data_IF_395925363953
#
_entry.id   IF_395925363953
#
_cell.length_a   1.000
_cell.length_b   1.000
_cell.length_c   1.000
_cell.angle_alpha   90.00
_cell.angle_beta   90.00
_cell.angle_gamma   90.00
#
_symmetry.space_group_name_H-M   'P 1'
#
loop_
_entity.id
_entity.type
_entity.pdbx_description
1 polymer ?
#
# COMPACT_ATOMS: atom_id res chain seq x y z
N UNK A 1 12.20 -5.65 7.85
CA UNK A 1 12.36 -5.59 9.12
C UNK A 1 10.77 -6.15 9.90
N UNK A 2 11.13 -7.15 11.19
CA UNK A 2 10.72 -7.57 11.63
C UNK A 2 8.91 -7.30 11.71
N UNK A 3 9.02 -5.95 12.34
CA UNK A 3 7.50 -5.73 12.43
C UNK A 3 6.45 -5.65 11.23
N UNK A 4 7.53 -5.52 9.88
CA UNK A 4 6.50 -4.91 8.71
C UNK A 4 6.07 -6.80 8.65
N UNK A 5 7.07 -7.75 8.43
CA UNK A 5 6.70 -9.30 8.36
C UNK A 5 5.69 -9.97 9.18
N UNK A 6 6.08 -9.10 10.76
CA UNK A 6 4.21 -9.49 11.62
C UNK A 6 3.21 -8.59 11.68
N UNK A 7 3.44 -7.89 10.84
CA UNK A 7 1.95 -7.54 10.67
C UNK A 7 1.56 -8.10 9.13
N UNK A 8 2.09 -8.32 8.19
CA UNK A 8 1.83 -9.02 6.90
C UNK A 8 0.81 -10.77 7.41
N UNK A 9 2.15 -11.61 8.35
CA UNK A 9 1.20 -12.57 9.25
C UNK A 9 -0.06 -11.95 9.97
N UNK A 10 0.00 -10.91 10.71
CA UNK A 10 -1.64 -10.51 11.07
C UNK A 10 -2.79 -10.56 9.89
N UNK A 11 -2.42 -9.87 9.03
CA UNK A 11 -3.34 -9.70 8.12
C UNK A 11 -3.90 -10.89 7.28
N UNK A 12 -2.33 -12.06 6.80
CA UNK A 12 -3.03 -13.21 6.63
C UNK A 12 -3.85 -14.24 7.90
N UNK A 13 -3.76 -13.65 9.03
CA UNK A 13 -4.82 -14.38 10.19
C UNK A 13 -5.87 -13.58 10.25
N UNK A 14 -6.65 -12.67 9.51
CA UNK A 14 -7.58 -11.54 9.43
C UNK A 14 -7.49 -10.52 10.75
N UNK A 15 -6.52 -10.25 10.85
CA UNK A 15 -6.23 -9.61 12.40
C UNK A 15 -5.92 -8.10 11.85
N UNK A 16 -6.43 -7.44 11.35
CA UNK A 16 -6.00 -5.73 10.55
C UNK A 16 -6.17 -4.34 11.46
N UNK A 17 -6.79 -5.12 12.59
CA UNK A 17 -6.38 -3.91 13.72
C UNK A 17 -4.91 -3.83 14.67
N UNK A 18 -4.57 -5.38 14.53
CA UNK A 18 -3.71 -6.07 15.08
C UNK A 18 -2.01 -5.65 14.50
N UNK A 19 -2.07 -5.81 13.15
CA UNK A 19 -1.41 -5.24 11.78
C UNK A 19 -0.84 -4.22 11.79
N UNK A 20 -2.26 -2.84 11.89
CA UNK A 20 -2.09 -1.33 12.33
C UNK A 20 -1.23 -1.06 13.72
N UNK A 21 -1.01 -1.78 14.43
CA UNK A 21 -0.48 -1.41 15.66
C UNK A 21 0.94 -1.66 15.42
N UNK A 22 0.93 -2.90 15.18
CA UNK A 22 2.47 -3.29 14.69
C UNK A 22 3.31 -2.16 13.42
N UNK A 23 2.37 -2.24 12.71
CA UNK A 23 3.01 -0.81 11.31
C UNK A 23 2.87 0.43 12.72
N UNK A 24 2.76 0.52 13.11
CA UNK A 24 2.55 1.99 14.26
C UNK A 24 3.86 2.33 14.34
N UNK A 25 4.29 1.18 15.07
CA UNK A 25 5.07 0.98 15.92
C UNK A 25 6.60 0.73 14.43
N UNK A 26 6.52 0.44 13.70
CA UNK A 26 7.51 0.23 12.30
C UNK A 26 7.91 1.73 11.91
N UNK A 27 6.39 2.43 11.68
CA UNK A 27 6.70 4.07 11.29
C UNK A 27 7.13 4.68 12.16
N UNK A 28 7.19 4.10 13.51
CA UNK A 28 7.91 5.38 14.53
C UNK A 28 9.17 4.79 14.80
N UNK A 29 10.12 3.72 14.06
CA UNK A 29 11.22 3.18 14.40
C UNK A 29 11.97 4.16 12.84
N UNK A 30 10.95 3.47 11.98
CA UNK A 30 11.62 3.89 10.45
C UNK A 30 10.31 4.79 9.63
N UNK A 31 10.23 6.08 10.11
CA UNK A 31 9.11 6.57 8.91
C UNK A 31 9.36 6.88 7.22
N UNK A 32 10.74 6.20 6.83
CA UNK A 32 11.14 6.41 5.62
C UNK A 32 10.75 4.63 4.81
N UNK A 33 10.21 3.87 5.74
CA UNK A 33 10.12 2.52 5.08
C UNK A 33 8.73 2.55 4.61
N UNK A 34 8.73 2.81 3.19
CA UNK A 34 7.70 2.50 2.46
C UNK A 34 6.69 1.45 2.50
N UNK A 35 7.21 0.44 2.93
CA UNK A 35 6.38 -1.24 2.97
C UNK A 35 6.03 -1.14 3.86
N UNK A 36 5.89 -0.65 5.38
CA UNK A 36 5.13 -0.29 6.80
C UNK A 36 3.69 0.26 5.65
N UNK A 37 3.66 1.23 4.77
CA UNK A 37 2.78 2.26 4.70
C UNK A 37 1.91 1.16 3.58
N UNK A 38 2.33 0.63 2.52
CA UNK A 38 1.65 -0.86 2.03
C UNK A 38 1.26 -1.98 3.01
N UNK A 39 1.79 -1.83 3.76
CA UNK A 39 1.24 -3.17 4.68
C UNK A 39 -0.32 -2.12 5.28
N UNK A 40 -0.12 -1.20 6.13
CA UNK A 40 -0.68 0.00 6.61
C UNK A 40 -1.67 0.04 5.52
N UNK A 41 -1.71 -0.03 4.01
CA UNK A 41 -3.31 0.42 3.07
C UNK A 41 -3.52 -0.94 3.04
N UNK A 42 -2.80 -2.14 3.11
CA UNK A 42 -3.48 -3.30 2.98
C UNK A 42 -4.54 -3.43 4.16
N UNK A 43 -3.77 -3.32 5.75
CA UNK A 43 -4.82 -3.83 6.77
C UNK A 43 -5.97 -2.58 6.81
N UNK A 44 -5.69 -1.71 6.43
CA UNK A 44 -7.31 -0.46 6.13
C UNK A 44 -8.06 -0.83 5.09
N UNK A 45 -7.73 -1.72 4.28
CA UNK A 45 -8.54 -2.14 3.37
C UNK A 45 -9.63 -3.46 3.66
N UNK A 46 -8.47 -4.56 4.43
CA UNK A 46 -9.31 -5.39 5.03
C UNK A 46 -10.31 -5.12 5.98
N UNK A 47 -9.86 -3.83 6.71
CA UNK A 47 -10.82 -3.53 7.57
C UNK A 47 -12.00 -2.72 7.25
N UNK A 48 -12.13 -2.86 5.51
CA UNK A 48 -13.01 -1.74 4.68
C UNK A 48 -13.02 -0.11 4.78
N UNK A 49 -12.10 -0.17 5.55
CA UNK A 49 -12.11 1.47 5.20
C UNK A 49 -10.51 1.88 4.34
N UNK A 50 -11.48 1.76 2.90
CA UNK A 50 -10.75 1.87 0.99
C UNK A 50 -9.81 3.39 1.30
N UNK A 51 -10.88 4.36 1.57
CA UNK A 51 -10.31 5.82 1.77
C UNK A 51 -9.17 6.09 2.52
N UNK A 52 -9.02 5.42 3.75
CA UNK A 52 -7.36 5.73 4.70
C UNK A 52 -6.65 4.60 3.58
N UNK A 53 -7.35 3.41 3.49
CA UNK A 53 -6.36 2.31 2.74
C UNK A 53 -5.70 3.26 1.32
N UNK A 54 -6.35 4.12 0.66
CA UNK A 54 -5.69 4.49 -0.71
C UNK A 54 -4.69 5.75 -0.48
N UNK A 55 -5.03 6.33 0.98
CA UNK A 55 -4.21 7.30 1.55
C UNK A 55 -2.91 7.05 1.48
N UNK A 56 -2.44 6.17 2.55
CA UNK A 56 -1.60 5.39 3.01
C UNK A 56 -0.65 4.82 1.48
N UNK A 57 -1.75 4.30 0.88
CA UNK A 57 -0.95 3.62 -0.72
C UNK A 57 0.03 4.65 -1.63
N UNK A 58 -0.87 6.24 -1.39
CA UNK A 58 -0.21 7.53 -1.47
C UNK A 58 0.96 7.71 -1.24
N UNK A 59 1.04 7.11 -0.09
CA UNK A 59 2.56 8.31 1.13
C UNK A 59 3.21 6.87 0.98
N UNK A 60 2.87 5.71 0.64
CA UNK A 60 3.96 4.62 -0.15
C UNK A 60 4.70 5.12 -1.83
N UNK A 61 3.71 5.55 -2.55
CA UNK A 61 4.33 6.12 -3.73
C UNK A 61 4.91 6.50 -3.69
N UNK A 62 5.14 8.46 -2.60
CA UNK A 62 5.89 9.05 -2.10
C UNK A 62 6.99 8.78 -2.19
N UNK A 63 7.20 7.72 -1.25
CA UNK A 63 8.51 7.29 -0.35
C UNK A 63 9.39 6.28 -1.44
N UNK A 64 8.49 5.36 -2.14
CA UNK A 64 9.23 4.60 -3.55
C UNK A 64 9.30 5.42 -4.76
N UNK A 65 9.14 6.77 -4.94
CA UNK A 65 9.46 7.61 -6.18
C UNK A 65 10.74 7.15 -6.84
N UNK A 66 11.76 6.64 -5.89
CA UNK A 66 12.92 6.25 -6.71
C UNK A 66 13.43 4.98 -6.71
N UNK A 67 11.96 4.00 -7.01
CA UNK A 67 11.88 2.51 -6.69
C UNK A 67 10.90 2.17 -7.58
N UNK A 68 11.27 2.30 -9.00
CA UNK A 68 9.91 1.75 -9.80
C UNK A 68 9.82 0.41 -9.49
N UNK A 69 10.13 -0.88 -8.95
CA UNK A 69 10.23 -1.80 -8.82
C UNK A 69 8.58 -2.31 -7.62
N UNK A 70 8.95 -1.06 -6.74
CA UNK A 70 7.97 -0.71 -5.45
C UNK A 70 6.73 0.22 -6.14
N UNK A 71 6.77 1.06 -6.80
CA UNK A 71 5.82 1.90 -7.37
C UNK A 71 4.86 0.97 -7.95
N UNK A 72 5.55 0.35 -8.89
CA UNK A 72 4.53 -0.97 -9.49
C UNK A 72 3.55 -1.89 -8.55
N UNK A 73 4.22 -1.99 -7.17
CA UNK A 73 3.40 -2.42 -6.28
C UNK A 73 2.28 -2.24 -5.40
N UNK A 74 2.58 -0.70 -5.65
CA UNK A 74 1.73 0.48 -4.91
C UNK A 74 0.43 0.61 -5.97
N UNK A 75 0.97 1.00 -6.92
CA UNK A 75 -0.07 1.36 -8.11
C UNK A 75 -0.97 0.29 -8.57
N UNK A 76 -0.61 -1.09 -8.08
CA UNK A 76 -1.36 -2.08 -8.45
C UNK A 76 -2.63 -2.05 -6.95
N UNK A 77 -2.01 -1.68 -6.16
CA UNK A 77 -2.85 -1.86 -4.54
C UNK A 77 -3.85 -0.17 -4.67
N UNK A 78 -3.35 0.67 -5.73
CA UNK A 78 -4.13 1.81 -5.98
C UNK A 78 -5.17 1.76 -6.90
N UNK A 79 -4.67 1.33 -8.14
CA UNK A 79 -5.50 0.31 -8.92
C UNK A 79 -6.91 -0.61 -8.03
N UNK A 80 -6.53 -1.64 -7.60
CA UNK A 80 -7.55 -2.25 -6.79
C UNK A 80 -8.18 -1.63 -5.94
N UNK A 81 -7.88 -0.81 -5.13
CA UNK A 81 -8.27 0.33 -4.34
C UNK A 81 -9.84 1.05 -4.49
N UNK A 82 -9.04 1.70 -5.77
CA UNK A 82 -10.11 2.54 -6.57
C UNK A 82 -11.22 1.84 -7.47
N UNK A 83 -11.37 0.48 -7.73
CA UNK A 83 -12.28 -0.43 -8.36
C UNK A 83 -12.71 -0.40 -6.86
N UNK A 84 -12.69 -0.62 -5.89
CA UNK A 84 -13.49 -1.33 -4.62
C UNK A 84 -14.40 0.21 -4.23
N UNK A 85 -13.83 0.96 -4.92
CA UNK A 85 -14.30 2.86 -4.73
C UNK A 85 -15.43 2.90 -5.05
N UNK A 86 -15.67 2.62 -6.46
CA UNK A 86 -16.29 2.49 -7.68
C UNK A 86 -15.37 3.52 -8.23
N UNK A 87 -14.41 4.11 -8.43
CA UNK A 87 -14.02 4.64 -9.42
C UNK A 87 -12.85 4.31 -10.39
N UNK A 88 -13.53 3.87 -11.46
CA UNK A 88 -13.22 3.30 -12.61
C UNK A 88 -11.88 4.30 -12.95
N UNK A 89 -11.88 5.42 -13.25
CA UNK A 89 -11.35 6.47 -13.81
C UNK A 89 -9.98 6.58 -12.78
N UNK A 90 -9.99 6.16 -11.83
CA UNK A 90 -8.73 6.16 -10.95
C UNK A 90 -8.42 5.00 -10.94
N UNK A 91 -8.73 3.94 -10.97
CA UNK A 91 -8.15 2.79 -11.38
C UNK A 91 -7.23 2.23 -12.86
N UNK A 92 -8.25 2.89 -13.96
CA UNK A 92 -7.61 2.73 -15.12
C UNK A 92 -6.00 3.62 -15.25
N UNK A 93 -5.80 4.73 -14.20
CA UNK A 93 -5.18 5.50 -14.57
C UNK A 93 -3.80 4.70 -13.67
N UNK A 94 -4.29 4.54 -12.56
CA UNK A 94 -3.21 3.42 -11.83
C UNK A 94 -1.97 1.98 -12.28
N UNK A 95 -3.79 1.46 -13.03
CA UNK A 95 -2.87 0.58 -14.09
C UNK A 95 -2.42 0.75 -15.06
N UNK A 96 -2.19 1.95 -15.28
CA UNK A 96 -1.73 2.59 -16.66
C UNK A 96 -0.20 2.91 -15.83
N UNK A 97 -0.16 3.50 -14.87
CA UNK A 97 0.95 3.82 -14.36
C UNK A 97 1.83 2.66 -14.15
N UNK A 98 1.63 1.59 -13.09
CA UNK A 98 1.99 0.64 -13.31
C UNK A 98 2.09 -0.07 -13.93
N UNK A 99 1.75 -0.38 -15.61
CA UNK A 99 2.65 -0.65 -16.73
C UNK A 99 3.23 0.18 -17.86
N UNK A 100 3.31 1.48 -17.29
CA UNK A 100 4.37 2.44 -17.62
C UNK A 100 5.72 2.26 -17.44
N UNK A 101 5.36 2.11 -16.26
CA UNK A 101 7.18 1.93 -14.95
C UNK A 101 8.28 0.25 -15.78
N UNK A 102 7.45 -0.02 -16.91
CA UNK A 102 8.29 -0.79 -17.70
C UNK A 102 8.64 -0.34 -19.13
N UNK A 103 8.25 0.80 -19.34
CA UNK A 103 8.68 0.77 -21.62
C UNK A 103 8.90 2.20 -21.51
N UNK A 104 10.77 2.35 -21.07
CA UNK A 104 11.79 3.17 -21.44
C UNK A 104 12.89 2.95 -20.72
N UNK A 105 13.67 1.81 -21.58
CA UNK A 105 14.36 1.89 -22.60
C UNK A 105 15.40 0.60 -22.74
#
# INVERSE_FOLDING_TARGET
MQLVSQARGQLERGKPDAAIRTIEKAVRIDARNGEAFIVLARAWKQKGEKRKALEFAKKAELLYQKQPAKLKEVFLLESDLYRELGDNAGAVQANRKASTGHRSN
#
